data_IF_396256901361
#
_entry.id   IF_396256901361
#
_cell.length_a   1.000
_cell.length_b   1.000
_cell.length_c   1.000
_cell.angle_alpha   90.00
_cell.angle_beta   90.00
_cell.angle_gamma   90.00
#
_symmetry.space_group_name_H-M   'P 1'
#
loop_
_entity.id
_entity.type
_entity.pdbx_description
1 polymer ?
#
# COMPACT_ATOMS: atom_id res chain seq x y z
N UNK A 1 -17.84 -12.47 27.35
CA UNK A 1 -18.06 -10.93 26.97
C UNK A 1 -18.25 -11.16 25.64
N UNK A 2 -19.58 -10.47 24.87
CA UNK A 2 -20.14 -10.35 23.80
C UNK A 2 -19.22 -9.67 22.44
N UNK A 3 -18.91 -10.37 21.78
CA UNK A 3 -18.00 -9.78 20.67
C UNK A 3 -19.05 -9.61 19.80
N UNK A 4 -19.64 -8.09 19.59
CA UNK A 4 -20.21 -7.72 18.53
C UNK A 4 -19.59 -8.18 17.28
N UNK A 5 -20.01 -9.18 16.74
CA UNK A 5 -19.61 -9.59 15.79
C UNK A 5 -19.39 -8.15 14.39
N UNK A 6 -18.71 -7.07 14.38
CA UNK A 6 -18.27 -6.33 13.38
C UNK A 6 -17.76 -6.88 12.49
N UNK A 7 -17.76 -6.79 10.92
CA UNK A 7 -17.35 -7.15 10.02
C UNK A 7 -15.78 -6.43 10.32
N UNK A 8 -14.74 -6.62 10.15
CA UNK A 8 -13.03 -6.45 10.17
C UNK A 8 -13.06 -5.01 8.96
N UNK A 9 -12.43 -4.18 9.97
CA UNK A 9 -11.64 -3.24 8.92
C UNK A 9 -10.30 -3.61 8.47
N UNK A 10 -10.22 -3.47 7.16
CA UNK A 10 -9.09 -2.88 6.55
C UNK A 10 -8.81 -2.21 5.70
N UNK A 11 -7.69 -1.81 6.17
CA UNK A 11 -6.75 -0.48 5.71
C UNK A 11 -6.58 -0.38 4.46
N UNK A 12 -7.31 -0.26 2.92
CA UNK A 12 -6.55 -0.75 1.98
C UNK A 12 -5.75 0.78 1.41
N UNK A 13 -4.28 0.32 1.56
CA UNK A 13 -3.78 1.56 0.78
C UNK A 13 -3.41 1.69 -0.07
N UNK A 14 -3.93 2.64 -0.84
CA UNK A 14 -3.26 3.48 -2.53
C UNK A 14 -2.56 4.73 -2.43
N UNK A 15 -1.22 4.95 -3.48
CA UNK A 15 -0.46 6.30 -3.72
C UNK A 15 -1.36 6.81 -4.30
N UNK A 16 -2.39 6.53 -5.34
CA UNK A 16 -3.58 7.28 -6.14
C UNK A 16 -4.86 5.97 -6.21
N UNK A 17 -5.52 6.41 -5.75
CA UNK A 17 -7.06 5.87 -6.28
C UNK A 17 -7.40 6.12 -7.17
N UNK A 18 -8.32 5.32 -8.16
CA UNK A 18 -8.96 5.12 -9.08
C UNK A 18 -8.80 6.02 -10.30
N UNK A 19 -7.10 5.84 -10.41
CA UNK A 19 -6.78 5.63 -12.17
C UNK A 19 -8.07 4.94 -12.79
N UNK A 20 -7.98 5.55 -14.30
CA UNK A 20 -9.05 4.50 -15.14
C UNK A 20 -8.77 3.41 -15.58
N UNK A 21 -7.19 3.04 -15.17
CA UNK A 21 -6.95 1.26 -15.30
C UNK A 21 -6.97 1.11 -14.09
N UNK A 22 -7.70 1.28 -13.15
CA UNK A 22 -7.90 0.66 -11.58
C UNK A 22 -9.13 0.49 -11.55
N UNK A 23 -9.61 -0.39 -12.58
CA UNK A 23 -11.57 -0.73 -12.17
C UNK A 23 -11.42 -2.47 -11.85
N UNK A 24 -10.67 -2.96 -12.27
CA UNK A 24 -10.25 -4.08 -11.86
C UNK A 24 -10.12 -4.22 -10.08
N UNK A 25 -9.63 -2.97 -9.40
CA UNK A 25 -9.24 -2.85 -8.20
C UNK A 25 -10.01 -2.32 -7.80
N UNK A 26 -11.10 -1.55 -8.09
CA UNK A 26 -12.47 -1.25 -7.62
C UNK A 26 -13.26 -1.89 -7.71
N UNK A 27 -13.66 -2.76 -8.19
CA UNK A 27 -14.15 -4.17 -8.37
C UNK A 27 -14.31 -5.11 -7.38
N UNK A 28 -12.58 -5.43 -6.99
CA UNK A 28 -12.38 -6.54 -5.83
C UNK A 28 -12.81 -5.58 -4.77
N UNK A 29 -12.30 -4.41 -5.01
CA UNK A 29 -12.90 -3.67 -3.37
C UNK A 29 -14.15 -3.80 -2.93
N UNK A 30 -15.02 -3.39 -4.27
CA UNK A 30 -16.76 -2.86 -3.52
C UNK A 30 -17.38 -4.45 -3.71
N UNK A 31 -16.57 -5.32 -4.05
CA UNK A 31 -17.31 -6.92 -4.26
C UNK A 31 -17.24 -7.56 -2.24
N UNK A 32 -16.12 -6.56 -1.65
CA UNK A 32 -16.19 -7.52 0.04
C UNK A 32 -17.11 -7.56 0.73
N UNK A 33 -17.63 -9.14 0.83
CA UNK A 33 -19.01 -8.92 2.22
C UNK A 33 -18.38 -9.73 3.37
N UNK A 34 -17.16 -10.25 3.79
CA UNK A 34 -16.54 -10.56 4.76
C UNK A 34 -15.32 -9.54 5.71
N UNK A 35 -15.05 -8.42 4.72
CA UNK A 35 -14.55 -7.45 5.71
C UNK A 35 -14.92 -5.96 5.03
N UNK A 36 -14.92 -5.25 5.99
CA UNK A 36 -14.93 -3.91 5.70
C UNK A 36 -13.78 -3.24 4.80
N UNK A 37 -13.45 -2.73 3.54
CA UNK A 37 -12.44 -2.45 3.37
C UNK A 37 -12.61 -0.82 3.24
N UNK A 38 -11.29 -0.31 4.27
CA UNK A 38 -11.62 1.34 3.92
C UNK A 38 -10.51 1.68 3.18
N UNK A 39 -10.45 2.64 2.18
CA UNK A 39 -9.73 2.95 1.37
C UNK A 39 -8.84 4.13 2.16
N UNK A 40 -7.10 4.06 2.09
CA UNK A 40 -6.66 5.31 2.35
C UNK A 40 -5.66 5.72 1.36
N UNK A 41 -5.59 7.21 0.84
CA UNK A 41 -5.19 7.20 -0.05
C UNK A 41 -4.13 8.59 -0.65
N UNK A 42 -3.34 8.63 -0.90
CA UNK A 42 -2.89 10.16 -1.08
C UNK A 42 -2.90 11.31 -2.08
N UNK A 43 -4.23 10.39 -3.04
CA UNK A 43 -4.96 11.37 -4.04
C UNK A 43 -6.37 10.52 -4.74
N UNK A 44 -6.91 11.19 -4.78
CA UNK A 44 -7.72 9.98 -5.42
C UNK A 44 -8.76 11.06 -6.96
N UNK A 45 -9.07 10.10 -7.74
CA UNK A 45 -9.24 10.27 -9.21
C UNK A 45 -10.15 10.27 -9.61
N UNK A 46 -10.96 10.70 -10.59
CA UNK A 46 -12.15 10.15 -11.34
C UNK A 46 -13.67 9.43 -10.37
N UNK A 47 -13.57 10.23 -9.37
CA UNK A 47 -14.66 9.96 -8.36
C UNK A 47 -15.97 9.93 -9.10
N UNK A 48 -16.56 10.61 -10.14
CA UNK A 48 -18.00 10.72 -10.73
C UNK A 48 -18.03 9.33 -10.93
N UNK A 49 -17.12 8.81 -12.03
CA UNK A 49 -16.48 7.53 -12.66
C UNK A 49 -17.18 6.12 -11.50
N UNK A 50 -16.32 6.49 -10.47
CA UNK A 50 -15.86 5.36 -9.61
C UNK A 50 -16.66 5.83 -7.97
N UNK A 51 -17.68 5.80 -7.54
CA UNK A 51 -18.12 5.93 -6.49
C UNK A 51 -17.66 5.51 -5.16
N UNK A 52 -17.26 5.80 -4.01
CA UNK A 52 -16.69 5.10 -3.38
C UNK A 52 -16.36 5.94 -1.94
N UNK A 53 -17.38 5.77 -0.85
CA UNK A 53 -17.30 6.30 0.24
C UNK A 53 -16.79 5.88 1.06
N UNK A 54 -16.23 5.39 1.53
CA UNK A 54 -14.97 4.47 2.38
C UNK A 54 -14.15 4.99 2.36
N UNK A 55 -13.56 6.52 2.06
CA UNK A 55 -12.34 6.67 1.22
C UNK A 55 -11.56 7.86 2.46
N UNK A 56 -10.42 7.63 3.06
CA UNK A 56 -9.62 8.71 3.84
C UNK A 56 -8.22 9.32 2.59
N UNK A 57 -8.38 10.46 2.39
CA UNK A 57 -7.57 10.67 1.70
C UNK A 57 -6.58 11.70 2.58
N UNK A 58 -4.94 11.09 2.59
CA UNK A 58 -4.45 11.66 3.43
C UNK A 58 -2.63 12.05 2.31
N UNK A 59 -3.49 13.87 2.42
CA UNK A 59 -2.73 14.63 1.38
C UNK A 59 -1.11 14.34 1.30
N UNK A 60 -0.35 14.43 0.67
CA UNK A 60 1.34 14.96 0.84
C UNK A 60 1.62 16.28 0.66
N UNK A 61 2.67 16.79 1.46
CA UNK A 61 2.69 17.85 1.65
C UNK A 61 3.23 18.20 0.24
N UNK A 62 3.55 19.67 0.12
CA UNK A 62 3.81 20.21 -1.22
C UNK A 62 5.39 19.60 -1.51
N UNK A 63 6.54 19.31 -0.57
CA UNK A 63 7.53 19.09 -0.97
C UNK A 63 7.79 17.91 -1.11
N UNK A 64 6.81 16.88 -1.40
CA UNK A 64 7.19 15.77 -1.82
C UNK A 64 7.23 15.24 -3.24
N UNK A 65 6.93 16.29 -4.28
CA UNK A 65 7.55 15.94 -5.65
C UNK A 65 9.11 16.43 -5.92
N UNK A 66 9.22 17.24 -5.24
CA UNK A 66 10.59 17.75 -5.01
C UNK A 66 11.82 17.13 -4.73
N UNK A 67 11.35 16.43 -2.99
CA UNK A 67 12.36 15.44 -2.89
C UNK A 67 12.50 13.74 -3.98
N UNK A 68 10.80 13.77 -4.91
CA UNK A 68 10.82 12.70 -5.45
C UNK A 68 11.74 12.64 -6.55
N UNK A 69 12.12 13.79 -7.30
CA UNK A 69 13.14 14.46 -8.57
C UNK A 69 14.54 14.06 -7.46
N UNK A 70 14.88 14.36 -6.63
CA UNK A 70 15.96 14.39 -6.29
C UNK A 70 16.06 12.75 -5.33
N UNK A 71 15.83 11.83 -5.01
CA UNK A 71 15.79 10.79 -4.92
C UNK A 71 15.87 9.75 -6.25
N UNK A 72 14.96 10.10 -7.17
CA UNK A 72 15.09 9.39 -8.73
C UNK A 72 16.07 9.77 -9.09
N UNK A 73 16.75 11.07 -9.08
CA UNK A 73 17.45 11.49 -9.72
C UNK A 73 19.24 11.60 -9.24
N UNK A 74 19.36 11.66 -8.33
CA UNK A 74 20.48 11.55 -7.36
C UNK A 74 20.89 10.30 -6.03
N UNK A 75 20.26 9.85 -6.03
CA UNK A 75 20.50 9.20 -4.58
C UNK A 75 20.30 7.49 -4.92
N UNK A 76 19.91 7.00 -5.91
CA UNK A 76 19.99 5.53 -6.60
C UNK A 76 18.96 4.92 -5.20
N UNK A 77 17.97 5.35 -4.84
CA UNK A 77 17.61 4.20 -3.30
C UNK A 77 15.91 4.28 -3.82
N UNK A 78 15.55 3.63 -3.13
CA UNK A 78 13.97 3.97 -3.06
C UNK A 78 13.72 5.06 -1.80
N UNK A 79 12.77 6.10 -2.59
CA UNK A 79 12.18 7.13 -2.10
C UNK A 79 11.12 6.18 -0.43
N UNK A 80 11.13 7.15 0.52
CA UNK A 80 10.48 6.24 1.92
C UNK A 80 9.92 7.42 2.26
N UNK A 81 8.73 7.12 2.40
CA UNK A 81 7.73 8.34 3.12
C UNK A 81 8.03 9.06 4.50
N UNK A 82 7.71 10.08 4.74
CA UNK A 82 8.43 10.79 5.95
C UNK A 82 7.45 10.39 7.11
N UNK A 83 8.57 10.79 8.56
CA UNK A 83 7.35 10.44 9.78
C UNK A 83 6.45 11.32 9.84
N UNK A 84 6.07 12.25 9.09
CA UNK A 84 4.99 13.43 9.24
C UNK A 84 3.52 12.38 8.32
N UNK A 85 4.29 11.98 7.14
CA UNK A 85 3.25 10.91 6.36
C UNK A 85 2.79 9.79 7.63
N UNK A 86 3.53 9.14 8.07
CA UNK A 86 3.64 8.14 8.46
C UNK A 86 2.32 8.35 9.74
N UNK A 87 2.47 8.93 10.76
CA UNK A 87 1.43 9.73 11.61
C UNK A 87 0.38 9.73 11.31
N UNK A 88 0.11 10.70 9.88
CA UNK A 88 -1.08 10.99 9.01
C UNK A 88 -1.55 9.89 9.43
N UNK A 89 -0.86 8.67 8.33
CA UNK A 89 -1.78 7.60 7.92
C UNK A 89 -2.07 6.89 8.70
N UNK A 90 -1.34 6.89 10.08
CA UNK A 90 -1.59 5.77 11.12
C UNK A 90 -2.69 6.60 12.07
N UNK A 91 -2.73 7.82 12.09
CA UNK A 91 -3.81 8.33 12.80
C UNK A 91 -5.05 7.59 11.98
N UNK A 92 -4.90 8.11 10.32
CA UNK A 92 -6.50 7.46 9.84
C UNK A 92 -6.82 6.37 9.84
N UNK A 93 -5.83 5.69 9.99
CA UNK A 93 -5.85 3.46 10.09
C UNK A 93 -6.42 3.41 12.20
N UNK A 94 -6.38 4.10 12.84
CA UNK A 94 -6.69 4.23 14.03
C UNK A 94 -8.31 5.12 14.42
N UNK A 95 -8.40 6.16 13.61
CA UNK A 95 -10.22 6.52 13.58
C UNK A 95 -11.04 5.50 12.82
N UNK A 96 -10.45 4.95 12.09
CA UNK A 96 -11.23 3.74 11.53
C UNK A 96 -11.09 2.79 12.06
N UNK A 97 -10.78 2.20 12.81
CA UNK A 97 -10.41 1.09 14.02
C UNK A 97 -9.80 -0.10 12.66
N UNK A 98 -9.08 0.33 11.73
CA UNK A 98 -8.55 -0.72 11.35
C UNK A 98 -7.82 -1.73 11.81
N UNK A 99 -8.32 -3.27 11.62
CA UNK A 99 -7.63 -4.45 12.07
C UNK A 99 -6.29 -4.93 11.01
N UNK A 100 -6.19 -4.43 9.98
CA UNK A 100 -5.15 -4.90 8.95
C UNK A 100 -5.08 -4.30 7.89
N UNK A 101 -3.75 -3.77 7.83
CA UNK A 101 -3.30 -2.90 6.41
C UNK A 101 -3.06 -4.02 4.85
N UNK A 102 -3.52 -3.30 4.31
CA UNK A 102 -3.43 -4.16 2.84
C UNK A 102 -2.99 -2.84 1.72
N UNK A 103 -1.48 -3.30 1.37
CA UNK A 103 -1.07 -2.52 0.47
C UNK A 103 -1.50 -3.03 -1.19
N UNK A 104 -1.20 -2.59 -1.70
CA UNK A 104 -1.65 -2.32 -3.15
C UNK A 104 -0.45 -2.15 -4.31
N UNK A 105 0.43 -2.71 -4.53
CA UNK A 105 1.44 -3.18 -5.19
C UNK A 105 2.45 -3.03 -4.54
N UNK A 106 3.07 -3.79 -4.63
CA UNK A 106 5.25 -4.43 -4.31
C UNK A 106 5.81 -3.01 -3.65
N UNK A 107 5.85 -2.71 -4.80
CA UNK A 107 6.63 -1.56 -5.53
C UNK A 107 6.83 -0.16 -4.13
N UNK A 108 5.08 -0.21 -4.27
CA UNK A 108 4.47 0.73 -3.39
C UNK A 108 5.03 0.29 -1.65
N UNK A 109 4.99 -0.62 -1.65
CA UNK A 109 5.09 -1.15 0.27
C UNK A 109 6.68 -0.99 0.33
N UNK A 110 7.78 -1.23 -0.62
CA UNK A 110 8.63 -0.67 -0.31
C UNK A 110 8.99 0.60 0.16
N UNK A 111 8.43 1.35 -0.23
CA UNK A 111 8.52 2.85 0.05
C UNK A 111 7.76 2.98 1.34
N UNK A 112 6.74 2.26 1.99
CA UNK A 112 6.08 1.93 3.25
C UNK A 112 6.57 1.71 3.85
N UNK A 113 7.73 0.80 3.91
CA UNK A 113 8.35 0.23 4.89
C UNK A 113 8.27 1.32 6.69
N UNK A 114 8.59 2.56 6.80
CA UNK A 114 8.60 3.06 7.82
C UNK A 114 7.06 2.81 8.38
N UNK A 115 6.23 3.32 7.60
CA UNK A 115 4.51 2.97 9.00
C UNK A 115 4.77 1.23 8.53
N UNK A 116 5.03 0.02 7.83
CA UNK A 116 5.37 -1.05 8.35
C UNK A 116 5.91 -1.35 9.24
N UNK A 117 6.81 -0.80 9.72
CA UNK A 117 7.70 -0.81 10.57
C UNK A 117 7.08 -0.45 12.20
N UNK A 118 6.24 0.50 11.97
CA UNK A 118 5.49 1.89 13.20
C UNK A 118 4.18 0.50 13.29
N UNK A 119 3.26 0.64 12.62
CA UNK A 119 2.35 -0.47 12.60
C UNK A 119 2.34 -1.63 13.25
N UNK A 120 1.43 -1.63 14.39
CA UNK A 120 1.13 -2.52 15.42
C UNK A 120 0.68 -3.64 14.85
N UNK A 121 -0.66 -3.59 13.98
CA UNK A 121 -1.07 -4.80 13.67
C UNK A 121 -1.05 -6.07 12.72
N UNK A 122 -1.25 -6.61 11.85
CA UNK A 122 -0.93 -7.54 10.93
C UNK A 122 -0.85 -6.34 9.19
N UNK A 123 0.14 -6.58 8.73
CA UNK A 123 0.31 -6.16 6.92
C UNK A 123 0.61 -7.34 6.10
N UNK A 124 -0.17 -7.14 5.05
CA UNK A 124 -0.83 -7.66 3.71
C UNK A 124 -0.39 -7.04 2.16
N UNK A 125 0.52 -7.81 1.33
CA UNK A 125 0.73 -6.72 0.41
C UNK A 125 0.46 -7.99 -0.61
N UNK A 126 -0.51 -6.94 -1.52
CA UNK A 126 -0.84 -7.63 -2.97
C UNK A 126 0.16 -7.39 -4.44
N UNK A 127 1.01 -8.04 -4.46
CA UNK A 127 1.63 -7.77 -5.97
C UNK A 127 0.84 -8.38 -7.37
N UNK A 128 1.26 -7.37 -8.18
CA UNK A 128 0.52 -7.21 -9.35
C UNK A 128 1.95 -7.80 -10.61
N UNK A 129 1.69 -8.16 -11.66
CA UNK A 129 2.46 -8.81 -12.51
C UNK A 129 3.93 -7.25 -12.98
N UNK A 130 3.28 -5.84 -12.82
CA UNK A 130 3.85 -5.31 -13.14
C UNK A 130 4.79 -4.39 -12.16
N UNK A 131 4.77 -4.60 -10.70
CA UNK A 131 5.29 -4.48 -9.61
C UNK A 131 7.26 -5.09 -9.68
N UNK A 132 6.97 -6.32 -10.20
CA UNK A 132 8.08 -7.37 -10.48
C UNK A 132 9.03 -6.76 -11.79
N UNK A 133 8.95 -6.44 -12.15
CA UNK A 133 9.14 -6.00 -13.63
C UNK A 133 10.03 -4.59 -14.16
N UNK A 134 9.39 -3.86 -13.03
CA UNK A 134 10.28 -2.62 -13.72
C UNK A 134 11.39 -2.15 -12.26
N UNK A 135 11.34 -2.53 -11.69
CA UNK A 135 12.48 -1.91 -10.60
C UNK A 135 13.25 -2.41 -9.30
N UNK A 136 12.80 -3.66 -8.73
CA UNK A 136 12.88 -4.84 -7.61
C UNK A 136 14.16 -5.17 -8.12
N UNK A 137 14.35 -5.72 -8.69
CA UNK A 137 15.87 -6.54 -9.22
C UNK A 137 17.56 -5.48 -9.61
N UNK A 138 16.81 -3.94 -9.22
CA UNK A 138 18.25 -3.07 -9.22
C UNK A 138 18.84 -3.15 -7.82
N UNK A 139 19.92 -3.55 -7.51
CA UNK A 139 20.44 -3.15 -6.21
C UNK A 139 20.24 -2.37 -5.44
N UNK A 140 20.20 -1.31 -5.44
CA UNK A 140 19.61 -0.32 -5.21
C UNK A 140 17.96 -0.72 -4.36
N UNK A 141 17.28 -1.00 -4.82
CA UNK A 141 15.59 -1.16 -4.35
C UNK A 141 15.97 -2.63 -3.37
N UNK A 142 16.76 -3.87 -3.96
CA UNK A 142 16.48 -5.12 -3.46
C UNK A 142 16.42 -5.17 -1.83
N UNK A 143 17.58 -4.38 -1.44
CA UNK A 143 17.19 -4.38 0.14
C UNK A 143 16.17 -3.97 0.61
N UNK A 144 15.24 -2.55 -0.03
CA UNK A 144 14.31 -2.56 0.28
C UNK A 144 13.57 -2.95 0.40
N UNK A 145 13.50 -4.33 -0.84
CA UNK A 145 12.06 -5.12 -0.92
C UNK A 145 12.17 -6.34 0.15
N UNK A 146 13.67 -6.94 0.62
CA UNK A 146 14.07 -7.93 1.51
C UNK A 146 13.54 -7.73 3.09
N UNK A 147 13.95 -5.94 3.49
CA UNK A 147 13.47 -5.65 4.27
C UNK A 147 11.61 -5.66 4.41
N UNK A 148 11.33 -5.40 3.21
CA UNK A 148 9.66 -4.92 3.00
C UNK A 148 9.22 -6.59 3.21
N UNK A 149 9.51 -7.64 2.57
CA UNK A 149 8.95 -8.69 2.63
C UNK A 149 9.25 -9.44 4.14
N UNK A 150 10.24 -9.15 4.60
CA UNK A 150 10.64 -9.56 6.22
C UNK A 150 9.55 -8.28 7.33
N UNK A 151 8.83 -7.68 6.57
CA UNK A 151 8.03 -6.99 7.82
C UNK A 151 6.96 -7.35 7.63
N UNK A 152 6.56 -7.93 6.64
CA UNK A 152 4.85 -8.11 6.41
C UNK A 152 4.62 -9.44 6.51
N UNK A 153 3.15 -9.34 7.32
CA UNK A 153 2.85 -10.72 7.72
C UNK A 153 2.53 -12.09 6.26
N UNK A 154 2.11 -11.38 5.70
CA UNK A 154 1.86 -12.10 3.77
C UNK A 154 1.85 -11.51 2.80
N UNK A 155 1.94 -12.14 1.85
CA UNK A 155 1.91 -11.78 0.40
C UNK A 155 0.63 -12.27 0.02
N UNK A 156 0.22 -11.78 -1.39
CA UNK A 156 -0.62 -12.38 -2.13
C UNK A 156 -0.67 -11.95 -3.85
N UNK A 157 0.28 -13.20 -4.44
CA UNK A 157 0.41 -13.01 -6.09
C UNK A 157 -0.68 -13.21 -6.72
N UNK A 158 -0.90 -12.87 -7.94
CA UNK A 158 -1.78 -13.31 -9.10
C UNK A 158 -1.42 -14.92 -10.28
N UNK A 159 0.08 -15.08 -9.96
CA UNK A 159 0.57 -16.47 -10.79
C UNK A 159 1.45 -17.36 -9.56
N UNK A 160 1.95 -17.95 -10.43
CA UNK A 160 3.00 -18.97 -9.69
C UNK A 160 3.88 -18.96 -10.34
N UNK A 161 4.46 -18.08 -11.59
CA UNK A 161 5.69 -17.30 -11.97
C UNK A 161 5.76 -16.33 -11.54
N UNK A 162 5.43 -14.96 -10.78
CA UNK A 162 5.02 -13.87 -9.56
C UNK A 162 5.60 -14.55 -8.44
N UNK A 163 4.91 -15.82 -8.02
CA UNK A 163 5.39 -16.33 -6.84
C UNK A 163 7.10 -16.58 -6.44
N UNK A 164 7.37 -17.31 -7.68
CA UNK A 164 8.64 -18.14 -8.03
C UNK A 164 9.30 -16.59 -7.73
N UNK A 165 8.73 -15.57 -8.92
CA UNK A 165 9.84 -14.10 -8.32
C UNK A 165 10.03 -13.38 -7.40
N UNK A 166 8.67 -14.17 -6.47
CA UNK A 166 8.91 -12.81 -5.70
C UNK A 166 9.59 -13.56 -4.07
N UNK A 167 9.73 -14.97 -4.33
CA UNK A 167 10.88 -15.93 -3.27
C UNK A 167 12.13 -15.93 -3.90
N UNK A 168 12.15 -15.39 -4.96
CA UNK A 168 13.76 -15.07 -5.31
C UNK A 168 14.40 -13.66 -4.85
N UNK A 169 13.43 -12.86 -4.39
CA UNK A 169 13.77 -11.33 -3.96
C UNK A 169 14.02 -11.40 -2.64
N UNK A 170 13.52 -12.34 -1.58
CA UNK A 170 13.91 -12.84 -0.15
C UNK A 170 12.49 -13.05 1.03
#
# INVERSE_FOLDING_TARGET
MNRTSSVPVVASYYATFLKPEMLHIYRQITSLRRIRPVVVAQKRENEERFPFQDIRVVKKPAWHFLRRIWFKQIVDRPWQISDGEVTEIERAFTEIDAQLLHIYFGHIAVLLRPLIRHWPKPSLVSFHGADVLVDMQKPAYRRGTEEMLSLVRRILVRSESLRQAVIDLG
#
